data_IF_933552637854
#
_entry.id   IF_933552637854
#
_cell.length_a   1.000
_cell.length_b   1.000
_cell.length_c   1.000
_cell.angle_alpha   90.00
_cell.angle_beta   90.00
_cell.angle_gamma   90.00
#
_symmetry.space_group_name_H-M   'P 1'
#
loop_
_entity.id
_entity.type
_entity.pdbx_description
1 polymer ?
#
# COMPACT_ATOMS: atom_id res chain seq x y z
N UNK A 1 -24.68 -71.47 -12.32
CA UNK A 1 -23.81 -70.11 -12.96
C UNK A 1 -24.03 -68.82 -13.19
N UNK A 2 -25.25 -68.57 -11.99
CA UNK A 2 -25.63 -67.66 -11.40
C UNK A 2 -24.64 -67.62 -9.35
N UNK A 3 -24.86 -68.56 -9.33
CA UNK A 3 -23.80 -68.73 -7.85
C UNK A 3 -22.50 -68.64 -7.72
N UNK A 4 -21.96 -68.81 -9.17
CA UNK A 4 -20.26 -68.69 -9.24
C UNK A 4 -19.88 -67.16 -9.96
N UNK A 5 -20.77 -66.46 -10.46
CA UNK A 5 -21.38 -64.77 -10.37
C UNK A 5 -20.82 -64.35 -9.04
N UNK A 6 -21.92 -64.77 -8.03
CA UNK A 6 -21.46 -63.94 -7.14
C UNK A 6 -20.84 -64.14 -6.23
N UNK A 7 -20.42 -65.50 -6.21
CA UNK A 7 -18.93 -65.74 -5.60
C UNK A 7 -17.91 -65.13 -5.92
N UNK A 8 -17.87 -64.58 -7.07
CA UNK A 8 -16.93 -64.19 -7.84
C UNK A 8 -17.47 -62.52 -7.24
N UNK A 9 -18.13 -61.85 -7.15
CA UNK A 9 -18.54 -60.39 -6.76
C UNK A 9 -18.05 -60.21 -5.30
N UNK A 10 -18.39 -61.14 -4.43
CA UNK A 10 -18.33 -61.34 -3.24
C UNK A 10 -16.41 -60.94 -3.13
N UNK A 11 -15.87 -62.20 -3.71
CA UNK A 11 -13.82 -62.22 -3.36
C UNK A 11 -13.84 -61.05 -4.05
N UNK A 12 -14.09 -59.92 -5.04
CA UNK A 12 -13.86 -58.80 -5.49
C UNK A 12 -14.11 -57.23 -4.28
N UNK A 13 -15.40 -57.38 -3.55
CA UNK A 13 -15.32 -56.53 -2.69
C UNK A 13 -14.34 -56.49 -1.40
N UNK A 14 -14.20 -58.01 -0.90
CA UNK A 14 -12.86 -58.41 -0.12
C UNK A 14 -11.78 -57.61 -0.52
N UNK A 15 -11.35 -57.61 -1.66
CA UNK A 15 -10.20 -57.62 -2.62
C UNK A 15 -10.07 -55.76 -2.39
N UNK A 16 -11.36 -55.25 -2.75
CA UNK A 16 -11.47 -53.90 -2.88
C UNK A 16 -10.72 -53.09 -1.37
N UNK A 17 -11.71 -53.96 -0.64
CA UNK A 17 -11.44 -52.71 1.38
C UNK A 17 -9.87 -53.42 1.66
N UNK A 18 -9.14 -54.40 0.94
CA UNK A 18 -7.68 -54.78 1.54
C UNK A 18 -6.83 -53.72 0.58
N UNK A 19 -7.21 -53.65 -0.22
CA UNK A 19 -6.61 -52.35 -1.30
C UNK A 19 -6.49 -51.67 -1.07
N UNK A 20 -7.78 -50.40 -0.16
CA UNK A 20 -8.11 -49.51 -0.02
C UNK A 20 -7.97 -48.95 1.87
N UNK A 21 -7.43 -49.32 2.29
CA UNK A 21 -7.21 -49.04 4.00
C UNK A 21 -8.36 -47.85 4.13
N UNK A 22 -9.19 -47.45 5.19
CA UNK A 22 -10.43 -46.60 5.38
C UNK A 22 -9.38 -45.65 5.33
N UNK A 23 -8.02 -45.57 6.25
CA UNK A 23 -7.17 -44.62 6.71
C UNK A 23 -7.07 -43.87 5.56
N UNK A 24 -6.31 -44.10 4.19
CA UNK A 24 -5.98 -43.64 3.18
C UNK A 24 -6.85 -42.20 2.80
N UNK A 25 -7.83 -42.79 2.79
CA UNK A 25 -9.03 -42.20 1.92
C UNK A 25 -9.55 -40.63 3.06
N UNK A 26 -9.64 -41.41 4.34
CA UNK A 26 -9.42 -40.50 4.91
C UNK A 26 -8.75 -39.13 5.80
N UNK A 27 -7.40 -39.93 5.73
CA UNK A 27 -6.34 -38.57 5.23
C UNK A 27 -6.14 -37.67 4.07
N UNK A 28 -6.89 -38.29 3.10
CA UNK A 28 -6.96 -37.77 1.80
C UNK A 28 -8.19 -36.32 1.53
N UNK A 29 -9.41 -37.14 2.29
CA UNK A 29 -10.31 -35.84 2.58
C UNK A 29 -10.12 -34.86 3.48
N UNK A 30 -9.38 -35.32 4.68
CA UNK A 30 -8.79 -34.10 4.89
C UNK A 30 -7.90 -33.17 4.66
N UNK A 31 -7.06 -33.41 4.15
CA UNK A 31 -5.93 -32.79 3.41
C UNK A 31 -6.39 -32.15 2.30
N UNK A 32 -7.53 -32.28 1.72
CA UNK A 32 -7.91 -31.59 0.96
C UNK A 32 -9.04 -30.42 1.40
N UNK A 33 -9.79 -30.97 2.69
CA UNK A 33 -10.35 -29.88 3.09
C UNK A 33 -9.75 -28.79 4.26
N UNK A 34 -8.45 -28.80 4.38
CA UNK A 34 -7.48 -27.93 4.97
C UNK A 34 -7.64 -26.78 3.71
N UNK A 35 -6.30 -27.29 3.09
CA UNK A 35 -6.23 -26.94 0.79
C UNK A 35 -7.60 -25.83 0.97
N UNK A 36 -8.80 -26.50 1.00
CA UNK A 36 -9.99 -25.59 0.76
C UNK A 36 -9.77 -24.53 1.65
N UNK A 37 -9.82 -24.76 3.02
CA UNK A 37 -9.73 -23.51 3.60
C UNK A 37 -8.92 -22.29 3.42
N UNK A 38 -7.87 -23.23 3.20
CA UNK A 38 -6.84 -21.93 3.01
C UNK A 38 -6.70 -21.11 1.75
N UNK A 39 -7.37 -22.06 0.69
CA UNK A 39 -7.68 -21.35 -0.58
C UNK A 39 -8.90 -20.08 0.02
N UNK A 40 -10.00 -20.70 0.10
CA UNK A 40 -10.73 -19.51 0.58
C UNK A 40 -10.47 -18.46 1.31
N UNK A 41 -9.55 -18.47 2.58
CA UNK A 41 -9.06 -17.65 3.18
C UNK A 41 -7.95 -16.69 2.17
N UNK A 42 -7.44 -17.08 1.46
CA UNK A 42 -6.63 -16.40 0.22
C UNK A 42 -7.80 -15.22 -0.74
N UNK A 43 -8.81 -16.04 -1.13
CA UNK A 43 -9.49 -15.71 -1.98
C UNK A 43 -10.40 -14.76 -1.30
N UNK A 44 -10.96 -14.41 0.01
CA UNK A 44 -11.47 -13.37 0.69
C UNK A 44 -10.44 -12.10 1.13
N UNK A 45 -9.28 -12.47 1.20
CA UNK A 45 -8.22 -11.91 1.40
C UNK A 45 -7.94 -11.22 0.22
N UNK A 46 -7.77 -11.49 -0.88
CA UNK A 46 -7.43 -10.80 -2.23
C UNK A 46 -8.87 -10.32 -2.67
N UNK A 47 -10.18 -11.06 -2.47
CA UNK A 47 -11.28 -9.91 -2.53
C UNK A 47 -11.28 -8.34 -1.95
N UNK A 48 -11.24 -8.69 -0.65
CA UNK A 48 -10.56 -7.29 -0.17
C UNK A 48 -9.94 -6.71 -0.01
N UNK A 49 -8.81 -6.83 -0.50
CA UNK A 49 -7.21 -5.70 -1.28
C UNK A 49 -8.14 -5.55 -2.57
N UNK A 50 -8.58 -6.03 -3.60
CA UNK A 50 -9.51 -5.84 -4.76
C UNK A 50 -10.81 -5.06 -4.47
N UNK A 51 -10.95 -4.78 -3.77
CA UNK A 51 -11.99 -3.75 -3.37
C UNK A 51 -11.82 -2.80 -2.60
N UNK A 52 -10.85 -2.47 -1.91
CA UNK A 52 -10.42 -1.60 -1.40
C UNK A 52 -9.80 -0.51 -3.00
N UNK A 53 -9.01 -1.50 -3.49
CA UNK A 53 -8.19 -0.80 -4.65
C UNK A 53 -9.38 -0.35 -5.78
N UNK A 54 -10.70 -0.84 -6.09
CA UNK A 54 -11.73 -0.51 -6.98
C UNK A 54 -12.37 0.60 -6.42
N UNK A 55 -12.51 0.55 -4.76
CA UNK A 55 -13.18 1.84 -4.57
C UNK A 55 -12.28 3.24 -4.23
N UNK A 56 -10.70 3.19 -4.17
CA UNK A 56 -9.58 4.16 -4.37
C UNK A 56 -9.69 3.89 -5.94
N UNK A 57 -9.90 3.51 -7.24
CA UNK A 57 -10.01 3.71 -8.13
C UNK A 57 -10.60 4.96 -8.78
N UNK A 58 -12.29 4.85 -8.21
CA UNK A 58 -13.66 5.08 -8.23
C UNK A 58 -13.14 6.93 -7.47
N UNK A 59 -12.48 6.76 -7.15
CA UNK A 59 -12.63 8.51 -5.91
C UNK A 59 -11.44 9.01 -7.36
N UNK A 60 -10.20 8.32 -7.33
CA UNK A 60 -9.41 8.95 -8.24
C UNK A 60 -9.65 8.93 -9.50
N UNK A 61 -10.35 8.69 -10.08
CA UNK A 61 -10.89 9.27 -11.28
C UNK A 61 -10.94 10.58 -11.72
N UNK A 62 -11.23 11.41 -10.91
CA UNK A 62 -11.69 12.92 -10.54
C UNK A 62 -10.57 13.60 -10.21
N UNK A 63 -9.55 13.12 -9.48
CA UNK A 63 -8.65 14.33 -8.60
C UNK A 63 -7.21 14.23 -9.32
N UNK A 64 -6.26 14.57 -8.57
CA UNK A 64 -4.39 14.56 -8.95
C UNK A 64 -4.69 13.67 -7.74
N UNK A 65 -3.92 13.05 -7.97
CA UNK A 65 -3.29 11.83 -6.99
C UNK A 65 -1.63 11.40 -6.74
N UNK A 66 -1.19 11.82 -5.82
CA UNK A 66 0.03 11.99 -4.93
C UNK A 66 0.20 10.99 -4.04
N UNK A 67 0.89 9.69 -4.78
CA UNK A 67 1.06 8.52 -4.01
C UNK A 67 2.40 8.28 -3.49
N UNK A 68 2.63 7.98 -2.36
CA UNK A 68 4.03 7.19 -1.99
C UNK A 68 4.48 6.10 -2.92
N UNK A 69 5.52 6.49 -2.79
CA UNK A 69 6.56 5.41 -4.05
C UNK A 69 7.12 4.56 -2.63
N UNK A 70 6.70 3.48 -2.69
CA UNK A 70 7.36 2.21 -2.18
C UNK A 70 6.20 2.11 -0.97
N UNK A 71 6.42 1.23 0.14
CA UNK A 71 6.09 0.87 1.07
C UNK A 71 6.93 1.11 2.90
N UNK A 72 6.14 1.32 3.58
CA UNK A 72 6.81 2.12 5.13
C UNK A 72 6.24 0.58 5.72
N UNK A 73 7.66 -0.03 5.97
CA UNK A 73 7.66 -1.44 6.41
C UNK A 73 7.20 -1.29 8.18
N UNK A 74 7.97 0.00 8.18
CA UNK A 74 8.59 0.70 9.70
C UNK A 74 8.33 1.68 9.60
N UNK A 75 7.34 2.70 10.81
CA UNK A 75 7.48 4.22 11.00
C UNK A 75 8.41 4.74 11.87
N UNK A 76 9.17 3.61 12.46
CA UNK A 76 10.10 4.33 13.24
C UNK A 76 11.44 4.48 12.50
N UNK A 77 11.59 3.78 11.51
CA UNK A 77 12.34 4.00 10.38
C UNK A 77 12.79 4.79 9.94
N UNK A 78 11.68 6.13 9.74
CA UNK A 78 11.73 6.94 9.23
C UNK A 78 12.43 7.94 9.90
N UNK A 79 13.67 8.85 9.21
CA UNK A 79 14.36 10.18 9.93
C UNK A 79 14.08 10.98 9.27
N UNK A 80 14.34 12.16 10.15
CA UNK A 80 14.05 13.44 9.71
C UNK A 80 15.56 13.82 8.79
N UNK A 81 15.64 14.78 7.88
CA UNK A 81 16.70 14.94 7.12
C UNK A 81 17.77 15.70 8.29
N UNK A 82 19.01 15.60 8.30
CA UNK A 82 19.78 16.37 9.10
C UNK A 82 19.85 17.67 8.45
N UNK A 83 20.29 18.57 9.50
CA UNK A 83 20.39 19.90 9.24
C UNK A 83 21.37 20.72 8.07
N UNK A 84 21.92 20.25 7.78
CA UNK A 84 22.48 20.37 6.64
C UNK A 84 21.93 20.53 5.16
N UNK A 85 20.60 19.80 5.41
CA UNK A 85 19.86 19.73 3.80
C UNK A 85 20.73 18.84 3.20
N UNK A 86 21.57 18.20 3.33
CA UNK A 86 21.88 17.23 2.31
C UNK A 86 22.13 15.43 2.78
N UNK A 87 20.94 15.17 2.25
CA UNK A 87 20.45 13.53 2.69
C UNK A 87 20.83 12.77 1.28
N UNK A 88 21.22 11.63 1.21
CA UNK A 88 21.09 10.35 0.54
C UNK A 88 20.07 10.19 0.06
N UNK A 89 19.39 10.23 -1.53
CA UNK A 89 17.83 9.85 -1.77
C UNK A 89 17.79 8.44 -1.12
N UNK A 90 17.99 7.67 -0.76
CA UNK A 90 18.06 6.44 -0.43
C UNK A 90 16.92 6.94 1.24
N UNK A 91 17.05 8.11 1.82
CA UNK A 91 16.56 8.14 2.96
C UNK A 91 15.44 9.11 2.87
N UNK A 92 14.80 9.51 1.95
CA UNK A 92 13.90 10.56 1.05
C UNK A 92 12.50 9.82 1.01
N UNK A 93 11.61 10.16 1.59
CA UNK A 93 10.25 9.70 1.39
C UNK A 93 10.21 9.88 0.09
N UNK A 94 9.87 9.36 -1.29
CA UNK A 94 9.55 9.37 -2.86
C UNK A 94 7.94 9.46 -2.53
N UNK A 95 7.60 10.50 -3.42
CA UNK A 95 6.02 10.46 -4.07
C UNK A 95 5.76 10.73 -5.49
N UNK A 96 4.70 10.04 -6.11
CA UNK A 96 4.82 9.87 -7.29
C UNK A 96 3.74 10.63 -7.88
N UNK A 97 3.15 11.52 -8.54
CA UNK A 97 2.34 12.21 -9.16
C UNK A 97 1.39 11.75 -10.36
N UNK A 98 0.48 10.63 -9.56
CA UNK A 98 -0.15 9.38 -10.56
C UNK A 98 -0.95 10.48 -11.93
N UNK A 99 -2.22 11.58 -11.55
CA UNK A 99 -2.69 12.24 -12.33
C UNK A 99 -2.83 13.87 -12.22
N UNK A 100 -2.78 14.81 -12.94
CA UNK A 100 -3.38 16.13 -13.35
C UNK A 100 -1.99 16.90 -13.22
N UNK A 101 -1.68 17.79 -12.99
CA UNK A 101 -0.41 18.51 -12.72
C UNK A 101 -1.17 19.19 -11.49
N UNK A 102 -0.02 19.54 -10.72
CA UNK A 102 0.13 19.82 -9.48
C UNK A 102 0.34 21.31 -9.49
N UNK A 103 0.03 22.66 -9.01
CA UNK A 103 0.71 23.79 -9.15
C UNK A 103 1.09 24.16 -7.91
N UNK A 104 0.95 23.60 -6.54
CA UNK A 104 1.35 23.83 -5.28
C UNK A 104 1.63 22.26 -4.82
N UNK A 105 2.30 21.86 -3.85
CA UNK A 105 2.32 20.32 -3.07
C UNK A 105 2.88 20.92 -1.64
N UNK A 106 2.13 20.99 -0.87
CA UNK A 106 2.71 20.74 0.86
C UNK A 106 1.96 19.80 1.83
N UNK A 107 2.30 19.20 2.64
CA UNK A 107 2.36 18.23 3.75
C UNK A 107 3.01 18.14 5.02
N UNK A 108 2.77 17.73 5.84
CA UNK A 108 3.16 17.49 7.20
C UNK A 108 2.84 15.38 7.30
N UNK A 109 3.94 15.20 8.03
CA UNK A 109 3.75 13.72 8.60
C UNK A 109 4.22 13.57 10.03
N UNK A 110 2.79 12.70 10.54
CA UNK A 110 2.71 12.55 11.89
C UNK A 110 3.57 11.42 11.97
N UNK A 111 4.65 10.97 13.26
CA UNK A 111 4.89 10.06 13.39
C UNK A 111 5.71 9.97 15.15
N UNK A 112 4.76 8.65 15.90
CA UNK A 112 5.19 8.70 17.29
C UNK A 112 4.57 10.05 18.18
N UNK A 113 3.30 10.37 17.34
CA UNK A 113 2.60 11.72 18.23
C UNK A 113 3.18 13.14 17.83
N UNK A 114 4.09 13.15 16.83
CA UNK A 114 5.16 14.13 16.48
C UNK A 114 4.36 14.76 15.37
N UNK A 115 3.74 16.51 15.08
CA UNK A 115 3.49 16.26 13.82
C UNK A 115 5.07 17.15 13.22
N UNK A 116 4.85 16.98 11.96
CA UNK A 116 6.64 17.34 11.41
C UNK A 116 6.01 17.53 9.57
N UNK A 117 6.77 18.99 9.53
CA UNK A 117 6.30 19.69 8.05
C UNK A 117 6.85 18.80 7.12
N UNK A 118 6.68 18.46 6.40
CA UNK A 118 7.25 18.03 4.73
C UNK A 118 8.36 18.88 4.13
N UNK A 119 9.01 18.66 3.50
CA UNK A 119 10.25 19.59 3.09
C UNK A 119 10.31 18.65 1.74
N UNK A 120 9.78 19.23 0.66
CA UNK A 120 9.86 18.49 -1.00
C UNK A 120 11.76 19.31 -1.41
N UNK A 121 12.48 17.99 -1.68
CA UNK A 121 13.57 18.09 -2.49
C UNK A 121 13.84 18.73 -3.98
N UNK A 122 13.80 20.18 -4.01
CA UNK A 122 14.16 20.10 -5.59
C UNK A 122 15.55 19.75 -6.11
N UNK A 123 15.45 19.21 -6.91
CA UNK A 123 17.11 18.54 -7.71
C UNK A 123 17.90 19.87 -8.11
N UNK A 124 18.77 20.06 -7.64
CA UNK A 124 20.10 21.20 -7.92
C UNK A 124 20.98 20.10 -8.32
N UNK A 125 21.14 20.28 -10.00
CA UNK A 125 22.36 19.31 -10.41
C UNK A 125 23.47 20.14 -10.54
N UNK A 126 24.26 19.36 -9.52
CA UNK A 126 25.83 19.45 -9.65
C UNK A 126 26.41 18.37 -10.30
N UNK A 127 27.39 18.24 -10.89
CA UNK A 127 28.16 17.15 -11.67
C UNK A 127 28.23 16.07 -10.96
N UNK A 128 28.11 15.79 -9.98
CA UNK A 128 28.82 14.83 -9.36
C UNK A 128 28.46 13.99 -7.99
N UNK A 129 27.23 14.86 -7.02
CA UNK A 129 26.57 14.51 -6.21
C UNK A 129 24.93 14.98 -6.26
N UNK A 130 24.06 14.20 -5.69
CA UNK A 130 22.70 14.60 -6.27
C UNK A 130 22.41 15.42 -4.80
N UNK A 131 22.49 16.65 -4.95
CA UNK A 131 22.15 17.23 -3.81
C UNK A 131 20.69 17.95 -3.81
N UNK A 132 20.39 18.01 -3.10
CA UNK A 132 18.49 18.56 -2.98
C UNK A 132 18.53 19.82 -2.27
N UNK A 133 18.00 20.84 -2.50
CA UNK A 133 17.23 21.67 -1.86
C UNK A 133 16.01 21.87 -1.55
N UNK A 134 15.59 21.39 -0.08
CA UNK A 134 14.32 21.54 0.44
C UNK A 134 13.68 22.36 0.43
N UNK A 135 12.68 22.37 -0.01
CA UNK A 135 11.38 23.60 0.70
C UNK A 135 10.05 23.07 0.91
N UNK A 136 9.04 23.83 1.96
CA UNK A 136 8.46 23.63 2.57
C UNK A 136 7.06 23.65 1.51
N UNK A 137 7.10 23.41 0.04
CA UNK A 137 6.01 23.78 -0.91
C UNK A 137 6.59 23.79 -2.23
N UNK A 138 6.41 22.70 -2.70
CA UNK A 138 6.81 22.46 -4.12
C UNK A 138 5.75 23.01 -5.04
N UNK A 139 6.35 23.74 -5.94
CA UNK A 139 5.91 24.28 -6.98
C UNK A 139 4.71 23.96 -8.00
N UNK A 140 5.38 23.89 -9.51
CA UNK A 140 4.73 22.93 -10.23
C UNK A 140 5.42 21.49 -10.47
N UNK A 141 4.23 20.88 -10.87
CA UNK A 141 4.73 19.65 -11.10
C UNK A 141 3.82 18.76 -12.39
N UNK A 142 4.61 17.97 -13.13
CA UNK A 142 3.71 16.97 -14.19
C UNK A 142 3.03 16.01 -13.76
N UNK A 143 2.28 15.31 -14.14
CA UNK A 143 2.09 13.73 -14.36
C UNK A 143 3.55 12.81 -14.30
N UNK A 144 4.05 12.04 -13.32
CA UNK A 144 5.10 11.21 -13.18
C UNK A 144 6.16 12.04 -12.40
N UNK A 145 6.21 12.83 -12.54
CA UNK A 145 7.02 13.76 -11.88
C UNK A 145 7.33 13.26 -10.70
N UNK A 146 8.41 12.67 -9.98
CA UNK A 146 8.94 11.90 -8.59
C UNK A 146 9.35 12.96 -7.84
N UNK A 147 8.80 13.22 -6.57
CA UNK A 147 8.93 14.11 -5.59
C UNK A 147 9.90 13.71 -4.47
N UNK A 148 11.41 13.82 -4.18
CA UNK A 148 11.09 13.77 -3.09
C UNK A 148 11.45 14.15 -2.04
N UNK A 149 11.17 14.07 -0.83
CA UNK A 149 10.87 14.59 0.45
C UNK A 149 11.41 14.12 2.00
N UNK A 150 11.44 15.13 2.53
CA UNK A 150 11.94 14.51 4.26
C UNK A 150 11.02 15.80 4.90
N UNK A 151 11.34 15.58 6.62
CA UNK A 151 10.69 16.29 7.13
C UNK A 151 11.27 17.42 8.16
N UNK A 152 11.12 18.50 8.69
CA UNK A 152 12.38 19.05 9.79
C UNK A 152 12.04 18.35 11.22
N UNK A 153 13.12 18.64 11.78
CA UNK A 153 13.89 17.71 12.95
C UNK A 153 12.45 18.49 14.25
N UNK A 154 12.30 19.38 14.46
CA UNK A 154 11.24 20.47 14.82
C UNK A 154 9.93 19.96 14.76
N UNK A 155 8.91 18.73 15.34
CA UNK A 155 7.83 18.61 15.40
C UNK A 155 6.75 19.30 16.73
N UNK A 156 5.67 19.24 16.73
CA UNK A 156 4.65 19.61 17.11
C UNK A 156 4.28 18.42 17.92
N UNK A 157 3.37 18.69 19.18
CA UNK A 157 3.11 17.85 19.56
C UNK A 157 1.24 17.33 18.89
N UNK A 158 0.87 16.04 18.82
CA UNK A 158 -0.40 15.82 18.28
C UNK A 158 -0.91 14.39 19.05
N UNK A 159 -2.23 14.25 19.04
CA UNK A 159 -2.87 13.18 19.82
C UNK A 159 -3.50 11.92 18.22
N UNK A 160 -2.39 12.51 16.92
CA UNK A 160 -2.92 11.88 15.78
C UNK A 160 -2.14 10.27 15.79
N UNK A 161 -2.62 9.27 15.11
CA UNK A 161 -1.94 8.01 14.88
C UNK A 161 -1.22 8.92 13.49
N UNK A 162 -0.22 7.86 13.32
CA UNK A 162 1.01 7.73 12.41
C UNK A 162 0.13 7.95 10.83
N UNK A 163 0.49 9.20 10.25
CA UNK A 163 0.28 9.04 8.71
C UNK A 163 1.13 10.06 8.22
N UNK A 164 0.62 10.22 7.05
CA UNK A 164 1.12 11.54 5.56
C UNK A 164 -0.21 12.37 5.39
N UNK A 165 0.11 13.29 5.38
CA UNK A 165 -0.68 14.54 4.66
C UNK A 165 -0.13 15.41 3.94
N UNK A 166 -0.68 15.02 2.48
CA UNK A 166 -0.66 15.88 1.16
C UNK A 166 -1.76 16.71 0.99
N UNK A 167 -1.74 17.99 0.63
CA UNK A 167 -2.57 19.17 -0.05
C UNK A 167 -2.10 19.68 -0.85
N UNK A 168 -2.72 19.67 -2.19
CA UNK A 168 -2.24 20.08 -3.42
C UNK A 168 -3.53 20.90 -4.27
N UNK A 169 -2.99 21.76 -5.28
CA UNK A 169 -3.88 22.43 -5.66
C UNK A 169 -3.21 22.35 -7.28
N UNK A 170 -4.41 21.87 -7.84
CA UNK A 170 -4.47 22.06 -9.46
C UNK A 170 -4.31 22.62 -10.56
N UNK A 171 -4.09 22.50 -11.75
CA UNK A 171 -4.45 23.57 -12.00
C UNK A 171 -5.19 24.02 -12.77
N UNK A 172 -6.60 24.12 -12.39
CA UNK A 172 -8.16 24.62 -12.69
C UNK A 172 -8.09 25.16 -11.36
N UNK A 173 -7.30 25.00 -9.78
CA UNK A 173 -7.23 25.55 -8.82
C UNK A 173 -8.06 25.06 -7.85
N UNK A 174 -8.47 23.63 -8.16
CA UNK A 174 -8.91 22.84 -7.06
C UNK A 174 -7.87 22.20 -6.37
N UNK A 175 -8.44 22.51 -4.82
CA UNK A 175 -8.08 22.45 -3.80
C UNK A 175 -8.29 20.41 -3.16
N UNK A 176 -7.21 19.72 -3.38
CA UNK A 176 -7.58 18.36 -2.80
C UNK A 176 -6.24 18.26 -1.65
N UNK A 177 -6.61 17.22 -0.54
CA UNK A 177 -5.83 16.36 0.28
C UNK A 177 -5.78 15.15 0.15
N UNK A 178 -4.57 14.57 0.36
CA UNK A 178 -4.52 12.99 0.45
C UNK A 178 -4.08 12.66 2.21
N UNK A 179 -4.26 11.57 3.03
CA UNK A 179 -4.59 11.26 3.94
C UNK A 179 -3.64 10.03 3.85
N UNK A 180 -2.95 9.26 3.98
CA UNK A 180 -1.98 8.03 3.80
C UNK A 180 -1.60 7.76 5.25
N UNK A 181 -2.96 6.32 6.06
CA UNK A 181 -2.54 6.47 7.28
C UNK A 181 -1.73 4.77 7.34
N UNK A 182 -1.27 4.30 8.29
CA UNK A 182 -0.29 3.38 8.83
C UNK A 182 -1.12 2.23 7.76
N UNK A 183 -2.38 2.10 7.65
CA UNK A 183 -2.91 0.98 6.80
C UNK A 183 -3.09 1.47 5.56
N UNK A 184 -2.75 2.05 4.80
CA UNK A 184 -2.40 2.79 3.81
C UNK A 184 -3.83 3.20 3.15
N UNK A 185 -4.24 3.65 4.09
CA UNK A 185 -5.72 4.00 3.50
C UNK A 185 -6.09 5.40 2.46
N UNK A 186 -6.45 6.00 2.06
CA UNK A 186 -6.38 7.03 1.29
C UNK A 186 -7.59 7.74 1.30
N UNK A 187 -7.55 8.72 1.81
CA UNK A 187 -9.02 9.61 1.94
C UNK A 187 -8.80 10.97 1.09
N UNK A 188 -9.25 11.35 0.39
CA UNK A 188 -9.57 12.54 -0.43
C UNK A 188 -10.64 13.22 0.18
N UNK A 189 -10.62 14.94 0.37
CA UNK A 189 -11.34 15.88 0.16
C UNK A 189 -11.37 17.03 -0.72
N UNK A 190 -11.91 17.44 -1.63
CA UNK A 190 -12.43 18.26 -2.61
C UNK A 190 -12.47 19.40 -1.11
N UNK A 191 -11.40 20.62 -1.18
CA UNK A 191 -11.94 21.76 -0.36
C UNK A 191 -12.38 22.54 -0.61
N UNK A 192 -13.79 22.73 -0.05
CA UNK A 192 -15.06 23.87 -0.53
C UNK A 192 -13.88 25.05 0.34
N UNK A 193 -13.68 25.85 -0.94
CA UNK A 193 -13.26 27.75 -0.38
C UNK A 193 -13.76 27.94 0.76
N UNK A 194 -13.35 28.17 1.93
CA UNK A 194 -13.99 29.41 2.75
C UNK A 194 -14.15 30.56 1.67
#
# INVERSE_FOLDING_TARGET
>A
MIEEIQKLSLKMDELIKVLTPPNLISDLAFWSNIVLIITLFVLIWYTIETHQIANQTKESNLRPVILRAGFIKNWDSIKAAPKDNKVDSKDLLQFRILKNIATSIQGYIIINGLKFELLFGHNISRIEETKFQFEPNWGWATVDTVLAATFKEEGKSTKKPNQIVMSYKDIEGNKYHTIETENFDQKCFRGKCK
#
